data_IF_862971760151
#
_entry.id   IF_862971760151
#
_cell.length_a   1.000
_cell.length_b   1.000
_cell.length_c   1.000
_cell.angle_alpha   90.00
_cell.angle_beta   90.00
_cell.angle_gamma   90.00
#
_symmetry.space_group_name_H-M   'P 1'
#
loop_
_entity.id
_entity.type
_entity.pdbx_description
1 polymer ?
#
# COMPACT_ATOMS: atom_id res chain seq x y z
N UNK A 1 26.88 -3.62 -10.74
CA UNK A 1 26.74 -1.82 -10.64
C UNK A 1 25.71 -2.22 -11.30
N UNK A 2 24.50 -2.35 -12.35
CA UNK A 2 22.97 -2.54 -12.68
C UNK A 2 22.24 -3.36 -11.14
N UNK A 3 22.64 -3.96 -10.63
CA UNK A 3 21.72 -4.32 -9.45
C UNK A 3 21.91 -3.71 -8.76
N UNK A 4 22.63 -2.72 -8.12
CA UNK A 4 22.61 -1.87 -6.79
C UNK A 4 21.80 -0.63 -7.49
N UNK A 5 21.54 -0.05 -8.43
CA UNK A 5 20.63 1.17 -9.05
C UNK A 5 19.17 0.59 -8.62
N UNK A 6 19.47 -0.90 -9.19
CA UNK A 6 17.89 -1.37 -9.28
C UNK A 6 17.02 -1.33 -7.72
N UNK A 7 18.12 -2.21 -6.61
CA UNK A 7 17.97 -2.37 -5.31
C UNK A 7 17.52 -1.11 -5.03
N UNK A 8 18.33 0.14 -5.07
CA UNK A 8 17.92 1.51 -4.77
C UNK A 8 16.95 1.78 -5.04
N UNK A 9 16.47 1.73 -5.96
CA UNK A 9 15.41 2.68 -6.89
C UNK A 9 13.93 2.07 -6.19
N UNK A 10 13.94 0.24 -6.16
CA UNK A 10 13.07 -0.32 -5.73
C UNK A 10 12.94 0.35 -4.46
N UNK A 11 14.29 0.31 -3.76
CA UNK A 11 13.62 0.64 -2.26
C UNK A 11 13.26 2.13 -1.99
N UNK A 12 13.42 2.68 -2.32
CA UNK A 12 13.31 4.13 -2.74
C UNK A 12 11.90 4.30 -2.69
N UNK A 13 11.53 3.78 -3.76
CA UNK A 13 10.02 3.74 -4.07
C UNK A 13 9.09 3.29 -3.15
N UNK A 14 9.31 2.04 -2.64
CA UNK A 14 8.59 1.38 -1.62
C UNK A 14 8.45 2.43 0.05
N UNK A 15 9.61 2.82 0.44
CA UNK A 15 9.99 4.05 1.61
C UNK A 15 9.44 4.93 1.32
N UNK A 16 9.00 5.75 -0.19
CA UNK A 16 8.05 6.64 -0.16
C UNK A 16 6.59 6.55 -0.14
N UNK A 17 6.46 5.72 -0.88
CA UNK A 17 5.01 4.96 -0.48
C UNK A 17 4.73 4.58 0.65
N UNK A 18 5.31 4.13 1.29
CA UNK A 18 5.17 4.11 3.02
C UNK A 18 5.17 5.48 3.69
N UNK A 19 6.22 6.44 3.60
CA UNK A 19 6.12 7.56 4.23
C UNK A 19 5.16 8.50 4.01
N UNK A 20 4.49 8.58 2.71
CA UNK A 20 3.26 9.17 2.09
C UNK A 20 1.68 8.87 2.73
N UNK A 21 1.95 7.50 2.98
CA UNK A 21 0.89 6.89 3.02
C UNK A 21 0.21 6.85 4.63
N UNK A 22 1.95 6.20 5.59
CA UNK A 22 1.21 6.80 6.93
C UNK A 22 1.11 7.79 7.33
N UNK A 23 1.77 9.21 6.95
CA UNK A 23 1.74 10.33 7.06
C UNK A 23 0.11 11.27 6.76
N UNK A 24 -0.47 10.66 5.75
CA UNK A 24 -1.84 10.82 5.08
C UNK A 24 -2.36 10.24 6.23
N UNK A 25 -2.40 9.39 6.55
CA UNK A 25 -3.41 8.26 7.31
C UNK A 25 -2.94 8.92 8.63
N UNK A 26 -1.69 9.00 8.96
CA UNK A 26 -2.16 10.10 10.42
C UNK A 26 -2.72 11.41 10.36
N UNK A 27 -2.29 12.04 9.30
CA UNK A 27 -3.26 13.94 9.10
C UNK A 27 -4.80 13.32 9.15
N UNK A 28 -5.11 11.92 8.25
CA UNK A 28 -6.36 12.10 8.17
C UNK A 28 -7.18 11.62 9.74
N UNK A 29 -6.61 10.93 10.17
CA UNK A 29 -6.92 10.43 11.93
C UNK A 29 -6.88 11.59 12.78
N UNK A 30 -6.32 12.47 12.65
CA UNK A 30 -5.80 13.39 13.33
C UNK A 30 -6.85 14.33 13.15
N UNK A 31 -6.97 14.57 11.76
CA UNK A 31 -8.11 16.45 11.35
C UNK A 31 -9.39 15.86 11.01
N UNK A 32 -10.10 13.86 10.54
CA UNK A 32 -10.83 13.85 9.55
C UNK A 32 -11.59 12.63 10.91
N UNK A 33 -10.91 12.80 11.85
CA UNK A 33 -11.94 11.04 12.68
C UNK A 33 -13.00 11.75 13.51
N UNK A 34 -12.92 12.98 14.01
CA UNK A 34 -13.90 13.59 14.95
C UNK A 34 -14.71 15.02 14.20
N UNK A 35 -13.84 14.92 12.83
CA UNK A 35 -14.53 16.25 11.75
C UNK A 35 -15.94 15.74 10.83
N UNK A 36 -16.60 16.96 10.16
CA UNK A 36 -17.44 16.52 9.24
C UNK A 36 -16.46 16.17 8.38
N UNK A 37 -17.45 15.43 7.23
CA UNK A 37 -16.43 15.01 6.21
C UNK A 37 -16.33 16.83 5.08
N UNK A 38 -14.77 16.78 4.22
CA UNK A 38 -13.97 18.42 3.75
C UNK A 38 -14.66 17.32 2.03
N UNK A 39 -15.67 18.47 1.55
CA UNK A 39 -15.83 18.73 0.42
C UNK A 39 -15.69 19.69 -0.06
N UNK A 40 -14.82 19.19 -1.64
CA UNK A 40 -14.34 20.41 -2.66
C UNK A 40 -14.31 20.08 -4.21
N UNK A 41 -14.44 20.86 -5.32
CA UNK A 41 -14.73 20.74 -6.51
C UNK A 41 -16.46 20.56 -6.56
N UNK A 42 -16.98 21.41 -5.51
CA UNK A 42 -18.69 20.82 -5.62
C UNK A 42 -19.20 19.68 -5.21
N UNK A 43 -18.56 19.35 -4.47
CA UNK A 43 -19.08 17.84 -4.10
C UNK A 43 -18.69 17.08 -4.52
N UNK A 44 -17.68 17.02 -5.90
CA UNK A 44 -17.34 15.73 -6.80
C UNK A 44 -16.07 15.04 -5.52
N UNK A 45 -15.59 15.73 -4.96
CA UNK A 45 -14.08 15.40 -4.11
C UNK A 45 -14.80 15.59 -2.48
N UNK A 46 -14.13 14.23 -1.71
CA UNK A 46 -14.71 14.44 -0.79
C UNK A 46 -13.52 13.57 0.06
N UNK A 47 -12.84 14.28 1.38
CA UNK A 47 -12.42 13.47 2.40
C UNK A 47 -12.95 13.15 3.34
N UNK A 48 -13.15 11.88 3.64
CA UNK A 48 -13.93 11.04 4.59
C UNK A 48 -12.98 10.15 5.14
N UNK A 49 -13.09 10.38 6.76
CA UNK A 49 -12.37 9.04 7.73
C UNK A 49 -13.17 8.03 7.40
N UNK A 50 -12.12 6.61 7.13
CA UNK A 50 -12.63 5.54 7.20
C UNK A 50 -11.80 4.58 7.48
N UNK A 51 -12.50 3.52 8.51
CA UNK A 51 -11.33 2.10 8.78
C UNK A 51 -12.04 1.14 8.35
N UNK A 52 -10.76 0.56 7.60
CA UNK A 52 -11.34 -0.38 6.90
C UNK A 52 -10.94 -2.02 7.42
N UNK A 53 -11.50 -2.62 8.09
CA UNK A 53 -11.42 -3.87 9.14
C UNK A 53 -11.80 -5.09 8.19
N UNK A 54 -11.73 -5.05 7.34
CA UNK A 54 -11.47 -6.01 5.58
C UNK A 54 -10.54 -5.55 4.57
N UNK A 55 -10.67 -6.28 3.83
CA UNK A 55 -9.61 -5.80 1.77
C UNK A 55 -10.66 -4.34 1.05
N UNK A 56 -10.18 -5.15 -0.12
CA UNK A 56 -10.67 -3.74 -0.44
C UNK A 56 -12.27 -3.95 -0.65
N UNK A 57 -13.01 -2.79 -0.11
CA UNK A 57 -14.44 -2.44 -0.25
C UNK A 57 -14.93 -3.30 1.56
N UNK A 58 -14.42 -3.57 2.17
CA UNK A 58 -14.40 -3.96 3.02
C UNK A 58 -14.21 -6.09 2.92
N UNK A 59 -14.00 -6.41 1.60
CA UNK A 59 -14.29 -7.70 1.76
C UNK A 59 -13.70 -8.77 2.70
N UNK A 60 -14.26 -9.63 3.15
CA UNK A 60 -13.55 -10.03 3.70
C UNK A 60 -14.36 -9.64 5.28
N UNK A 61 -14.76 -8.81 5.51
CA UNK A 61 -14.74 -8.06 7.39
C UNK A 61 -16.06 -9.10 8.04
N UNK A 62 -16.48 -10.11 6.90
CA UNK A 62 -17.59 -11.13 8.08
C UNK A 62 -17.04 -12.19 7.93
N UNK A 63 -15.49 -12.51 7.63
CA UNK A 63 -14.11 -13.51 7.86
C UNK A 63 -14.18 -13.76 9.41
N UNK A 64 -14.46 -15.08 9.71
CA UNK A 64 -12.89 -15.23 11.21
C UNK A 64 -11.68 -14.73 11.19
N UNK A 65 -11.32 -14.12 12.63
CA UNK A 65 -10.25 -13.51 12.39
C UNK A 65 -9.23 -14.13 12.29
N UNK A 66 -8.71 -15.85 12.49
CA UNK A 66 -8.19 -16.35 11.90
C UNK A 66 -8.08 -16.60 9.96
N UNK A 67 -9.21 -16.56 10.14
CA UNK A 67 -9.04 -16.63 8.40
C UNK A 67 -8.71 -14.93 7.69
N UNK A 68 -8.91 -13.92 8.65
CA UNK A 68 -8.44 -12.69 8.31
C UNK A 68 -7.30 -12.78 8.07
N UNK A 69 -6.29 -12.95 9.70
CA UNK A 69 -5.15 -13.20 9.68
C UNK A 69 -4.43 -14.15 8.45
N UNK A 70 -4.77 -15.59 8.28
CA UNK A 70 -3.95 -16.41 7.00
C UNK A 70 -4.15 -15.58 5.88
N UNK A 71 -5.32 -14.50 5.27
CA UNK A 71 -5.29 -14.26 4.11
C UNK A 71 -4.92 -12.87 3.62
N UNK A 72 -5.29 -11.83 4.16
CA UNK A 72 -4.85 -10.70 4.57
C UNK A 72 -3.34 -10.32 5.14
N UNK A 73 -2.95 -11.31 5.91
CA UNK A 73 -1.41 -10.65 6.59
C UNK A 73 -0.95 -11.76 5.69
N UNK A 74 -0.75 -12.90 5.91
CA UNK A 74 0.27 -14.38 5.63
C UNK A 74 0.33 -14.55 4.50
N UNK A 75 -0.96 -14.51 3.64
CA UNK A 75 -0.99 -14.34 1.89
C UNK A 75 -0.27 -13.63 0.95
N UNK A 76 -0.68 -11.89 1.95
CA UNK A 76 -0.52 -11.01 1.14
C UNK A 76 0.78 -10.68 1.33
N UNK A 77 1.73 -10.85 2.61
CA UNK A 77 2.96 -10.65 2.71
C UNK A 77 4.05 -11.68 2.07
N UNK A 78 3.25 -13.36 1.61
CA UNK A 78 4.10 -13.68 1.05
C UNK A 78 3.86 -13.30 -0.58
N UNK A 79 2.96 -12.87 -1.12
CA UNK A 79 2.61 -11.97 -2.11
C UNK A 79 3.76 -11.18 -2.57
N UNK A 80 3.54 -10.27 -1.34
CA UNK A 80 4.93 -9.26 -1.62
C UNK A 80 6.36 -9.62 -1.43
N UNK A 81 6.85 -10.43 -0.94
CA UNK A 81 7.94 -10.92 -1.23
C UNK A 81 8.25 -11.51 -2.20
N UNK A 82 7.34 -11.80 -3.06
CA UNK A 82 7.12 -13.05 -4.38
C UNK A 82 7.58 -11.91 -5.55
N UNK A 83 6.89 -11.28 -5.06
CA UNK A 83 6.26 -9.62 -5.94
C UNK A 83 7.60 -9.02 -5.93
N UNK A 84 8.37 -8.59 -4.94
CA UNK A 84 9.82 -8.13 -4.71
C UNK A 84 10.82 -8.82 -5.41
N UNK A 85 10.74 -9.83 -5.09
CA UNK A 85 11.84 -10.93 -5.89
C UNK A 85 11.71 -10.64 -7.04
N UNK A 86 10.45 -10.80 -7.49
CA UNK A 86 10.40 -10.77 -9.35
C UNK A 86 10.87 -9.28 -9.84
N UNK A 87 10.46 -8.29 -9.76
CA UNK A 87 11.32 -7.18 -9.13
C UNK A 87 12.85 -6.58 -9.84
N UNK A 88 13.40 -8.28 -8.80
CA UNK A 88 14.84 -8.57 -8.98
C UNK A 88 15.46 -9.01 -9.94
N UNK A 89 14.50 -10.28 -10.53
CA UNK A 89 14.31 -10.85 -11.24
C UNK A 89 14.54 -10.34 -12.61
N UNK A 90 13.94 -9.85 -12.93
CA UNK A 90 13.23 -8.70 -13.93
C UNK A 90 14.75 -8.01 -14.56
N UNK A 91 15.13 -7.94 -16.00
CA UNK A 91 16.04 -7.17 -16.58
C UNK A 91 16.04 -5.51 -16.15
N UNK A 92 16.80 -4.72 -16.13
CA UNK A 92 16.71 -3.61 -16.10
C UNK A 92 16.48 -2.53 -17.05
N UNK A 93 16.33 -2.92 -17.86
CA UNK A 93 15.99 -2.43 -19.38
C UNK A 93 14.28 -2.38 -19.09
N UNK A 94 13.53 -2.72 -18.30
CA UNK A 94 12.31 -2.44 -18.04
C UNK A 94 11.56 -2.07 -16.96
N UNK A 95 12.28 -0.69 -16.83
CA UNK A 95 12.27 0.32 -15.94
C UNK A 95 11.50 0.81 -15.63
N UNK A 96 10.24 0.92 -16.51
CA UNK A 96 8.19 0.79 -16.40
C UNK A 96 8.19 0.03 -14.95
N UNK A 97 8.18 -1.30 -15.73
CA UNK A 97 8.38 -2.46 -15.14
C UNK A 97 8.69 -2.78 -13.84
N UNK A 98 9.83 -2.34 -13.23
CA UNK A 98 10.23 -2.86 -11.83
C UNK A 98 9.27 -1.35 -11.30
N UNK A 99 9.42 -0.43 -11.99
CA UNK A 99 8.61 0.90 -10.83
C UNK A 99 6.71 0.51 -10.60
N UNK A 100 6.44 0.15 -11.66
CA UNK A 100 5.09 -0.42 -10.97
C UNK A 100 5.24 -1.55 -10.51
N UNK A 101 5.98 -2.60 -10.31
CA UNK A 101 6.21 -3.26 -9.52
C UNK A 101 6.31 -2.83 -7.94
N UNK A 102 7.14 -1.78 -7.89
CA UNK A 102 8.01 -1.43 -6.83
C UNK A 102 6.80 -0.41 -5.88
N UNK A 103 5.98 -0.09 -6.83
CA UNK A 103 4.83 0.60 -6.70
C UNK A 103 3.55 -0.25 -5.63
N UNK A 104 3.49 -0.89 -6.63
CA UNK A 104 2.59 -2.27 -5.98
C UNK A 104 2.80 -2.56 -4.54
N UNK A 105 4.25 -3.17 -5.07
CA UNK A 105 5.08 -3.41 -3.75
C UNK A 105 5.19 -2.50 -2.41
N UNK A 106 4.94 -1.30 -2.59
CA UNK A 106 5.05 -0.25 -1.42
C UNK A 106 3.40 -0.06 -0.93
N UNK A 107 2.79 0.08 -1.85
CA UNK A 107 1.05 0.33 -1.05
C UNK A 107 0.97 -0.73 -0.61
N UNK A 108 1.04 -2.29 -0.91
CA UNK A 108 0.73 -3.12 -0.24
C UNK A 108 1.62 -3.49 0.93
N UNK A 109 2.65 -3.07 1.06
CA UNK A 109 3.25 -3.36 2.63
C UNK A 109 3.39 -1.94 3.42
N UNK A 110 2.53 -0.43 3.07
CA UNK A 110 2.39 0.36 3.75
C UNK A 110 0.92 -0.02 4.15
N UNK A 111 -0.32 -0.46 3.14
CA UNK A 111 -1.18 -1.37 4.12
C UNK A 111 -1.35 -2.77 4.99
N UNK A 112 0.15 -3.62 5.03
CA UNK A 112 0.19 -4.12 6.10
C UNK A 112 0.50 -3.57 7.40
N UNK A 113 1.06 -2.56 7.19
CA UNK A 113 1.65 -1.66 8.66
C UNK A 113 0.50 -1.76 9.61
N UNK A 114 -0.17 -1.00 9.06
CA UNK A 114 -1.72 -1.02 9.92
C UNK A 114 -2.14 -2.05 10.47
#
# INVERSE_FOLDING_TARGET
MATTKKSVLILAIILICIVFDQSSKFLAKEYLQSANTIAFLHDTFRLHYTENTGALLSFGESLSENARFWIFIVFVFLMLIALIIYAHTISLHFRIKITGLSLIAGGGISNLID
#
